data_IF_393787967731
#
_entry.id   IF_393787967731
#
_cell.length_a   1.000
_cell.length_b   1.000
_cell.length_c   1.000
_cell.angle_alpha   90.00
_cell.angle_beta   90.00
_cell.angle_gamma   90.00
#
_symmetry.space_group_name_H-M   'P 1'
#
loop_
_entity.id
_entity.type
_entity.pdbx_description
1 polymer ?
#
# COMPACT_ATOMS: atom_id res chain seq x y z
N UNK A 1 -23.75 71.60 -5.97
CA UNK A 1 -24.31 71.14 -6.91
C UNK A 1 -24.50 69.60 -6.08
N UNK A 2 -25.31 69.29 -6.19
CA UNK A 2 -25.78 67.71 -5.49
C UNK A 2 -25.64 66.45 -6.40
N UNK A 3 -24.75 65.40 -5.95
CA UNK A 3 -24.53 63.70 -6.51
C UNK A 3 -26.39 63.41 -7.56
N UNK A 4 -26.61 63.16 -8.43
CA UNK A 4 -27.81 62.19 -9.17
C UNK A 4 -27.29 61.08 -8.40
N UNK A 5 -28.27 61.00 -7.30
CA UNK A 5 -28.85 59.31 -7.27
C UNK A 5 -29.06 58.20 -8.25
N UNK A 6 -28.33 57.03 -9.26
CA UNK A 6 -28.85 56.55 -9.88
C UNK A 6 -29.44 55.47 -8.51
N UNK A 7 -30.53 55.22 -8.56
CA UNK A 7 -31.14 54.01 -7.86
C UNK A 7 -31.51 52.77 -8.92
N UNK A 8 -30.82 52.35 -8.47
CA UNK A 8 -30.69 50.85 -9.42
C UNK A 8 -32.20 50.16 -9.50
N UNK A 9 -33.42 50.04 -10.29
CA UNK A 9 -34.37 50.21 -10.39
C UNK A 9 -34.74 48.38 -10.60
N UNK A 10 -34.10 47.56 -9.92
CA UNK A 10 -35.09 45.87 -9.63
C UNK A 10 -36.41 45.95 -10.06
N UNK A 11 -37.23 45.76 -10.25
CA UNK A 11 -38.63 45.16 -10.46
C UNK A 11 -38.43 44.04 -9.50
N UNK A 12 -39.52 43.67 -8.62
CA UNK A 12 -39.84 42.31 -7.74
C UNK A 12 -40.13 41.33 -8.90
N UNK A 13 -40.36 41.45 -10.01
CA UNK A 13 -40.51 40.60 -11.09
C UNK A 13 -39.06 40.09 -11.55
N UNK A 14 -38.55 40.74 -11.51
CA UNK A 14 -36.89 40.31 -11.89
C UNK A 14 -35.82 40.05 -10.66
N UNK A 15 -36.09 41.00 -9.38
CA UNK A 15 -35.83 40.14 -8.48
C UNK A 15 -36.15 38.51 -8.28
N UNK A 16 -37.62 38.14 -8.36
CA UNK A 16 -37.74 36.97 -8.24
C UNK A 16 -37.61 35.50 -9.33
N UNK A 17 -37.22 36.73 -10.64
CA UNK A 17 -36.70 35.42 -11.99
C UNK A 17 -34.89 35.31 -11.50
N UNK A 18 -34.53 36.40 -11.11
CA UNK A 18 -33.02 36.74 -10.68
C UNK A 18 -32.41 35.18 -9.37
N UNK A 19 -33.07 35.06 -8.89
CA UNK A 19 -33.20 34.30 -7.27
C UNK A 19 -33.84 32.73 -7.88
N UNK A 20 -34.73 32.77 -8.82
CA UNK A 20 -35.34 31.59 -8.85
C UNK A 20 -33.95 30.79 -9.68
N UNK A 21 -33.84 31.87 -10.72
CA UNK A 21 -32.18 31.10 -11.23
C UNK A 21 -31.22 30.75 -10.86
N UNK A 22 -30.36 31.70 -10.01
CA UNK A 22 -29.44 31.33 -9.19
C UNK A 22 -29.80 30.23 -7.88
N UNK A 23 -30.83 29.82 -7.75
CA UNK A 23 -31.40 29.02 -6.72
C UNK A 23 -31.33 27.55 -7.68
N UNK A 24 -31.36 27.77 -9.29
CA UNK A 24 -31.55 26.35 -9.69
C UNK A 24 -29.93 26.03 -10.27
N UNK A 25 -29.00 27.17 -10.28
CA UNK A 25 -27.92 27.00 -10.38
C UNK A 25 -26.78 26.51 -9.92
N UNK A 26 -27.68 26.85 -8.44
CA UNK A 26 -26.59 25.92 -7.20
C UNK A 26 -27.52 25.00 -6.76
N UNK A 27 -28.33 24.17 -7.09
CA UNK A 27 -28.91 22.80 -7.06
C UNK A 27 -28.05 22.08 -7.91
N UNK A 28 -27.52 22.49 -8.92
CA UNK A 28 -26.84 21.66 -10.04
C UNK A 28 -25.06 21.35 -9.45
N UNK A 29 -25.08 22.27 -8.53
CA UNK A 29 -23.75 22.01 -8.07
C UNK A 29 -23.07 20.73 -7.66
N UNK A 30 -24.19 20.17 -6.59
CA UNK A 30 -24.12 19.00 -6.18
C UNK A 30 -23.57 18.11 -7.30
N UNK A 31 -24.12 18.15 -8.40
CA UNK A 31 -23.67 17.09 -9.68
C UNK A 31 -22.91 17.64 -10.48
N UNK A 32 -22.07 18.75 -10.29
CA UNK A 32 -20.79 19.31 -10.70
C UNK A 32 -20.00 18.90 -9.40
N UNK A 33 -19.92 18.65 -8.76
CA UNK A 33 -19.28 18.02 -7.04
C UNK A 33 -19.03 16.68 -7.47
N UNK A 34 -18.55 16.20 -8.68
CA UNK A 34 -17.77 15.02 -8.43
C UNK A 34 -16.49 15.05 -8.19
N UNK A 35 -16.32 15.53 -7.02
CA UNK A 35 -15.00 15.62 -6.18
C UNK A 35 -14.59 14.41 -5.91
N UNK A 36 -13.51 14.20 -6.84
CA UNK A 36 -12.96 13.00 -6.99
C UNK A 36 -12.39 12.38 -5.46
N UNK A 37 -12.33 11.59 -4.42
CA UNK A 37 -11.91 11.42 -3.37
C UNK A 37 -10.84 11.47 -3.57
N UNK A 38 -9.64 12.91 -2.89
CA UNK A 38 -8.97 13.00 -3.27
C UNK A 38 -8.16 12.32 -1.57
N UNK A 39 -7.88 11.01 -1.47
CA UNK A 39 -7.27 10.33 -0.37
C UNK A 39 -6.02 11.52 -0.20
N UNK A 40 -5.90 11.84 1.26
CA UNK A 40 -4.81 12.32 1.35
C UNK A 40 -3.51 11.35 1.62
N UNK A 41 -2.35 11.95 0.90
CA UNK A 41 -1.42 10.97 1.01
C UNK A 41 -0.69 10.26 2.50
N UNK A 42 -0.83 9.23 3.36
CA UNK A 42 -0.54 8.87 3.81
C UNK A 42 0.75 9.46 4.84
N UNK A 43 0.78 9.49 6.17
CA UNK A 43 1.32 10.19 7.08
C UNK A 43 2.61 8.88 7.11
N UNK A 44 4.21 9.80 7.08
CA UNK A 44 4.85 8.73 7.10
C UNK A 44 6.05 9.31 8.28
N UNK A 45 6.20 8.41 8.76
CA UNK A 45 7.61 8.84 10.50
C UNK A 45 8.73 7.81 10.48
N UNK A 46 9.81 7.85 10.71
CA UNK A 46 10.88 7.71 10.97
C UNK A 46 10.76 5.92 11.04
N UNK A 47 11.69 5.06 10.25
CA UNK A 47 11.43 3.52 11.17
C UNK A 47 12.75 3.60 11.67
N UNK A 48 12.42 2.90 12.95
CA UNK A 48 13.75 3.16 14.34
C UNK A 48 14.56 4.10 14.05
N UNK A 49 16.07 3.11 14.11
CA UNK A 49 17.39 4.43 13.50
C UNK A 49 17.54 4.25 12.69
N UNK A 50 17.08 3.72 11.40
CA UNK A 50 17.91 3.62 10.20
C UNK A 50 17.89 4.99 9.52
N UNK A 51 17.03 5.78 10.06
CA UNK A 51 16.80 7.13 9.39
C UNK A 51 15.93 7.01 8.26
N UNK A 52 15.01 5.74 7.97
CA UNK A 52 14.17 5.86 6.64
C UNK A 52 12.92 6.43 6.88
N UNK A 53 12.28 6.80 6.46
CA UNK A 53 10.78 7.29 6.44
C UNK A 53 9.82 6.31 5.81
N UNK A 54 9.11 5.82 6.85
CA UNK A 54 7.95 4.74 6.56
C UNK A 54 6.43 5.37 6.23
N UNK A 55 5.30 4.54 5.34
CA UNK A 55 4.39 5.30 5.92
C UNK A 55 3.80 5.19 6.99
N UNK A 56 2.79 5.38 8.04
CA UNK A 56 2.27 4.99 9.05
C UNK A 56 1.51 3.69 8.87
N UNK A 57 0.61 3.66 7.80
CA UNK A 57 -0.06 2.26 6.82
C UNK A 57 0.96 1.71 6.25
N UNK A 58 1.00 0.57 6.31
CA UNK A 58 1.75 -0.84 5.19
C UNK A 58 0.38 -1.72 4.91
N UNK A 59 0.94 -2.55 4.15
CA UNK A 59 0.51 -3.42 3.55
C UNK A 59 0.95 -4.74 4.00
N UNK A 60 0.15 -5.58 4.85
CA UNK A 60 0.93 -6.85 5.28
C UNK A 60 0.55 -8.11 4.26
N UNK A 61 1.73 -9.29 4.09
CA UNK A 61 1.50 -10.66 3.56
C UNK A 61 0.40 -11.37 4.20
N UNK A 62 -0.07 -11.24 5.19
CA UNK A 62 -0.76 -12.17 5.75
C UNK A 62 -1.92 -11.64 5.56
N UNK A 63 -2.82 -12.66 5.30
CA UNK A 63 -4.14 -11.92 4.98
C UNK A 63 -4.98 -12.41 3.68
N UNK A 64 -4.95 -11.09 3.36
CA UNK A 64 -5.57 -11.09 1.85
C UNK A 64 -4.40 -11.20 0.74
N UNK A 65 -3.18 -11.10 0.79
CA UNK A 65 -2.21 -11.72 0.01
C UNK A 65 -1.67 -13.10 0.23
N UNK A 66 -1.85 -13.58 1.03
CA UNK A 66 -1.90 -14.91 1.65
C UNK A 66 -3.57 -16.07 1.17
N UNK A 67 -4.69 -15.89 1.47
CA UNK A 67 -5.49 -15.67 1.04
C UNK A 67 -6.17 -15.00 0.33
N UNK A 68 -6.25 -14.92 -0.79
CA UNK A 68 -7.15 -13.80 -1.63
C UNK A 68 -8.03 -14.52 -1.60
N UNK A 69 -9.51 -12.93 -1.53
CA UNK A 69 -10.87 -14.11 -2.45
C UNK A 69 -10.66 -14.16 -3.73
N UNK A 70 -11.80 -15.40 -3.83
CA UNK A 70 -12.39 -15.45 -5.21
C UNK A 70 -12.40 -14.19 -6.54
N UNK A 71 -11.73 -14.29 -7.55
CA UNK A 71 -12.12 -13.27 -8.48
C UNK A 71 -11.48 -11.84 -8.32
N UNK A 72 -10.47 -12.08 -6.88
CA UNK A 72 -9.55 -10.97 -6.94
C UNK A 72 -7.83 -11.21 -7.03
N UNK A 73 -7.31 -10.25 -8.02
CA UNK A 73 -5.82 -10.40 -8.06
C UNK A 73 -4.77 -10.50 -6.96
N UNK A 74 -4.18 -10.76 -6.61
CA UNK A 74 -3.45 -10.19 -5.41
C UNK A 74 -2.75 -9.54 -5.73
N UNK A 75 -1.82 -9.30 -7.06
CA UNK A 75 -0.76 -8.41 -7.73
C UNK A 75 -1.83 -6.94 -7.65
N UNK A 76 -3.02 -7.14 -7.98
CA UNK A 76 -3.56 -5.57 -8.08
C UNK A 76 -3.83 -5.49 -6.80
N UNK A 77 -3.72 -5.43 -5.95
CA UNK A 77 -3.86 -5.02 -4.67
C UNK A 77 -2.46 -4.78 -4.64
N UNK A 78 -1.50 -5.06 -4.14
CA UNK A 78 -0.20 -4.47 -4.53
C UNK A 78 -0.05 -3.06 -4.81
N UNK A 79 0.29 -3.31 -6.32
CA UNK A 79 -0.33 -1.89 -6.77
C UNK A 79 -1.58 -1.19 -6.63
N UNK A 80 -2.44 -1.20 -6.30
CA UNK A 80 -3.12 0.16 -5.51
C UNK A 80 -2.33 0.49 -3.87
N UNK A 81 -1.93 -0.05 -3.13
CA UNK A 81 -1.13 0.12 -2.40
C UNK A 81 -0.40 1.01 -2.82
N UNK A 82 0.47 0.67 -3.70
CA UNK A 82 1.30 1.97 -4.66
C UNK A 82 1.36 2.99 -4.91
N UNK A 83 0.00 2.48 -5.60
CA UNK A 83 -0.72 4.09 -5.99
C UNK A 83 -0.92 4.84 -5.04
N UNK A 84 -1.52 4.16 -4.08
CA UNK A 84 -1.89 5.12 -3.39
C UNK A 84 -0.76 5.86 -2.09
N UNK A 85 0.11 5.42 -2.72
CA UNK A 85 1.90 5.77 -1.82
C UNK A 85 2.01 5.45 -0.80
N UNK A 86 1.59 4.41 -0.32
CA UNK A 86 2.39 3.37 1.22
C UNK A 86 3.21 2.84 0.26
N UNK A 87 4.31 2.99 1.54
CA UNK A 87 6.04 2.10 1.06
C UNK A 87 6.15 1.49 2.21
N UNK A 88 5.89 0.75 2.81
CA UNK A 88 5.59 -0.16 4.08
C UNK A 88 5.18 -1.60 3.76
N UNK A 89 6.17 -2.41 3.42
CA UNK A 89 5.23 -3.35 3.18
C UNK A 89 6.10 -4.77 3.63
N UNK A 90 5.07 -6.13 4.22
CA UNK A 90 5.33 -6.95 5.25
C UNK A 90 5.33 -8.46 4.56
N UNK A 91 6.18 -9.09 4.43
CA UNK A 91 5.82 -10.46 4.27
C UNK A 91 6.57 -11.58 4.93
N UNK A 92 6.53 -13.20 4.49
CA UNK A 92 7.05 -14.23 5.53
C UNK A 92 7.12 -15.10 4.69
N UNK A 93 8.01 -16.10 4.55
CA UNK A 93 8.37 -17.34 4.05
C UNK A 93 6.74 -18.42 4.96
N UNK A 94 6.20 -18.00 5.33
CA UNK A 94 4.93 -18.64 6.29
C UNK A 94 3.97 -18.34 5.56
N UNK A 95 3.94 -16.88 5.01
CA UNK A 95 2.60 -16.40 4.31
C UNK A 95 2.10 -16.81 2.93
N UNK A 96 2.31 -17.96 2.82
CA UNK A 96 1.63 -18.43 1.70
C UNK A 96 2.15 -18.11 0.44
N UNK A 97 1.51 -17.48 -0.43
CA UNK A 97 2.07 -16.94 -1.90
C UNK A 97 2.46 -15.61 -1.82
N UNK A 98 2.34 -15.08 -0.65
CA UNK A 98 2.97 -13.30 -0.63
C UNK A 98 3.60 -13.27 -1.16
N UNK A 99 5.40 -13.49 -1.02
CA UNK A 99 6.38 -13.42 -1.56
C UNK A 99 6.35 -13.31 -2.94
N UNK A 100 5.52 -15.15 -3.53
CA UNK A 100 5.22 -14.67 -4.83
C UNK A 100 4.90 -13.33 -5.37
N UNK A 101 3.84 -12.97 -5.03
CA UNK A 101 2.67 -12.22 -5.03
C UNK A 101 3.82 -10.80 -5.14
N UNK A 102 4.17 -10.22 -4.33
CA UNK A 102 5.08 -9.41 -4.07
C UNK A 102 6.37 -9.40 -5.11
N UNK A 103 6.84 -10.19 -5.76
CA UNK A 103 8.10 -10.44 -6.61
C UNK A 103 7.26 -10.94 -8.39
N UNK A 104 5.90 -10.91 -8.50
CA UNK A 104 5.13 -10.54 -9.63
C UNK A 104 4.72 -8.87 -9.76
N UNK A 105 4.21 -8.08 -8.43
CA UNK A 105 3.73 -6.85 -8.59
C UNK A 105 5.23 -6.13 -8.95
N UNK A 106 6.00 -6.57 -8.39
CA UNK A 106 7.84 -5.48 -8.27
C UNK A 106 8.23 -5.95 -9.48
N UNK A 107 7.99 -6.87 -10.19
CA UNK A 107 8.39 -6.81 -11.60
C UNK A 107 7.81 -5.69 -12.62
N UNK A 108 6.49 -5.66 -12.22
CA UNK A 108 5.75 -4.91 -13.41
C UNK A 108 6.19 -3.17 -12.75
N UNK A 109 6.32 -2.83 -11.56
CA UNK A 109 7.02 -2.09 -11.24
C UNK A 109 8.22 -1.82 -10.91
N UNK A 110 9.40 -2.13 -12.07
CA UNK A 110 10.46 -2.16 -12.30
C UNK A 110 11.14 -2.25 -11.30
N UNK A 111 11.59 -2.69 -10.16
CA UNK A 111 11.83 -2.78 -8.51
C UNK A 111 13.31 -3.84 -8.49
N UNK A 112 13.15 -4.78 -9.65
CA UNK A 112 14.12 -5.87 -9.15
C UNK A 112 15.50 -5.47 -9.70
N UNK A 113 16.88 -5.31 -9.58
CA UNK A 113 17.74 -5.18 -9.61
C UNK A 113 18.23 -6.03 -10.92
N UNK A 114 19.19 -5.70 -12.06
CA UNK A 114 19.73 -6.24 -12.63
C UNK A 114 18.48 -6.53 -13.86
N UNK A 115 17.15 -5.94 -13.80
CA UNK A 115 16.21 -6.41 -14.83
C UNK A 115 16.17 -4.93 -15.92
N UNK A 116 16.30 -5.33 -16.93
CA UNK A 116 15.69 -3.59 -17.90
C UNK A 116 14.70 -3.09 -17.80
N UNK A 117 15.03 -1.65 -17.92
CA UNK A 117 14.21 -0.81 -16.86
C UNK A 117 14.28 -0.61 -15.35
N UNK A 118 14.92 -1.22 -14.99
CA UNK A 118 14.97 -1.36 -13.13
C UNK A 118 14.81 0.60 -13.11
N UNK A 119 14.08 0.69 -12.01
CA UNK A 119 13.94 2.06 -11.14
C UNK A 119 14.79 1.83 -9.76
N UNK A 120 15.64 2.20 -9.60
CA UNK A 120 16.58 2.56 -8.42
C UNK A 120 16.21 3.15 -7.76
N UNK A 121 15.51 4.01 -8.16
CA UNK A 121 15.18 5.44 -7.14
C UNK A 121 14.20 4.85 -6.66
N UNK A 122 12.72 4.96 -7.13
CA UNK A 122 11.76 4.04 -6.99
C UNK A 122 12.01 2.60 -5.73
N UNK A 123 12.66 1.80 -6.18
CA UNK A 123 13.19 0.99 -5.31
C UNK A 123 13.39 1.49 -3.84
N UNK A 124 14.72 2.18 -3.69
CA UNK A 124 15.27 3.07 -2.36
C UNK A 124 14.24 3.65 -1.97
N UNK A 125 13.28 4.32 -2.95
CA UNK A 125 11.69 4.74 -1.84
C UNK A 125 11.16 3.65 -0.91
N UNK A 126 10.88 2.66 -0.99
CA UNK A 126 10.30 1.32 -0.66
C UNK A 126 10.77 0.31 0.49
N UNK A 127 10.44 0.35 1.40
CA UNK A 127 10.98 -0.80 2.87
C UNK A 127 10.25 -2.14 2.71
N UNK A 128 10.69 -3.21 2.39
CA UNK A 128 10.36 -4.32 2.71
C UNK A 128 10.78 -5.28 3.57
N UNK A 129 9.82 -5.54 4.71
CA UNK A 129 10.11 -6.66 5.53
C UNK A 129 9.74 -8.32 5.26
N UNK A 130 10.69 -8.77 6.00
CA UNK A 130 10.24 -10.22 5.67
C UNK A 130 10.87 -11.11 7.27
N UNK A 131 10.09 -12.45 6.97
CA UNK A 131 10.69 -13.11 8.34
C UNK A 131 10.83 -14.47 8.12
N UNK A 132 11.59 -15.64 8.49
CA UNK A 132 11.89 -16.97 8.22
C UNK A 132 10.92 -17.49 9.39
N UNK A 133 10.22 -17.21 10.50
CA UNK A 133 9.73 -17.99 11.39
C UNK A 133 10.66 -19.15 12.08
N UNK A 134 12.14 -18.72 11.83
CA UNK A 134 12.77 -19.92 12.54
C UNK A 134 13.46 -19.42 13.90
N UNK A 135 13.08 -20.19 14.96
CA UNK A 135 13.39 -19.65 15.96
C UNK A 135 14.94 -20.70 16.58
N UNK A 136 16.03 -19.91 16.13
CA UNK A 136 17.08 -20.89 16.24
C UNK A 136 17.49 -21.09 17.56
N UNK A 137 16.87 -20.94 18.83
CA UNK A 137 16.89 -20.95 20.30
C UNK A 137 16.09 -22.94 20.76
N UNK A 138 15.70 -22.72 19.89
CA UNK A 138 14.68 -24.33 20.06
C UNK A 138 16.07 -25.44 19.67
N UNK A 139 16.45 -25.16 18.63
CA UNK A 139 17.49 -26.29 17.66
C UNK A 139 18.76 -26.69 18.66
N UNK A 140 19.12 -25.73 19.64
CA UNK A 140 20.06 -26.01 20.66
C UNK A 140 19.72 -27.38 21.77
N UNK A 141 18.21 -27.03 22.07
CA UNK A 141 17.80 -27.49 23.77
C UNK A 141 17.82 -28.81 22.91
N UNK A 142 16.98 -29.41 21.26
CA UNK A 142 16.79 -30.26 21.26
C UNK A 142 18.07 -31.84 20.86
N UNK A 143 19.42 -30.45 20.56
CA UNK A 143 20.46 -31.10 20.31
C UNK A 143 21.00 -32.31 21.80
N UNK A 144 20.94 -30.94 22.57
CA UNK A 144 21.60 -31.45 24.07
C UNK A 144 20.31 -32.46 24.23
N UNK A 145 19.14 -32.89 24.02
CA UNK A 145 18.33 -33.75 24.79
C UNK A 145 18.34 -35.28 23.66
N UNK A 146 18.98 -35.33 22.37
CA UNK A 146 19.33 -36.29 21.71
C UNK A 146 20.73 -36.91 21.95
N UNK A 147 20.47 -38.28 22.02
CA UNK A 147 21.45 -39.14 22.30
C UNK A 147 22.35 -39.00 20.88
N UNK A 148 23.91 -38.97 20.97
CA UNK A 148 24.89 -38.99 19.77
C UNK A 148 24.40 -39.96 18.38
N UNK A 149 24.00 -41.52 18.99
CA UNK A 149 23.32 -42.14 18.17
C UNK A 149 22.10 -41.47 16.96
N UNK A 150 21.31 -41.05 17.50
CA UNK A 150 20.11 -40.44 16.32
C UNK A 150 21.15 -39.24 16.00
N UNK A 151 21.65 -38.34 16.30
CA UNK A 151 22.91 -37.33 15.19
C UNK A 151 23.74 -38.28 13.59
N UNK A 152 24.44 -39.19 14.35
CA UNK A 152 24.46 -40.30 12.99
C UNK A 152 23.57 -40.72 12.31
N UNK A 153 22.72 -41.00 12.30
CA UNK A 153 21.29 -41.52 11.66
C UNK A 153 20.74 -40.53 10.58
N UNK A 154 21.00 -38.81 11.36
CA UNK A 154 20.41 -37.95 10.68
C UNK A 154 21.24 -37.43 10.04
N UNK A 155 22.85 -37.23 9.94
CA UNK A 155 23.34 -37.05 8.78
C UNK A 155 24.17 -38.20 7.83
N UNK A 156 24.26 -39.64 8.14
CA UNK A 156 24.06 -40.32 7.33
C UNK A 156 23.00 -40.24 5.98
N UNK A 157 22.00 -39.30 6.30
CA UNK A 157 20.79 -39.74 5.06
C UNK A 157 20.60 -38.68 3.93
N UNK A 158 21.55 -37.01 4.71
CA UNK A 158 22.14 -36.18 3.68
C UNK A 158 22.71 -36.03 2.38
N UNK A 159 23.73 -37.56 2.49
CA UNK A 159 24.32 -37.63 1.38
C UNK A 159 24.28 -38.44 -0.25
N UNK A 160 22.97 -38.51 -0.09
CA UNK A 160 21.97 -38.78 -1.34
C UNK A 160 21.45 -37.94 -2.38
N UNK A 161 21.49 -36.65 -1.99
CA UNK A 161 20.90 -35.65 -3.38
C UNK A 161 22.15 -34.37 -3.46
N UNK A 162 22.68 -34.70 -4.40
CA UNK A 162 23.44 -33.90 -5.37
C UNK A 162 23.58 -34.53 -6.79
#
# INVERSE_FOLDING_TARGET
MAPANRKSKLSRREFMRLSAAAAAGVSLLPALSCSRTVIPSPMKRRFGKIGFEVTTLGLGGQGSLQWTPEGIEPVEIILKAFDLGINYFDTSNVYGPSQMNYGKAFRKLKLIPGQKGYDEELRKSIFLTTKTMVRWQKAVIQKSIMSETVLKELTGKEQLLI
#
